data_IF_306574910807
#
_entry.id   IF_306574910807
#
_cell.length_a   1.000
_cell.length_b   1.000
_cell.length_c   1.000
_cell.angle_alpha   90.00
_cell.angle_beta   90.00
_cell.angle_gamma   90.00
#
_symmetry.space_group_name_H-M   'P 1'
#
loop_
_entity.id
_entity.type
_entity.pdbx_description
1 polymer ?
#
# COMPACT_ATOMS: atom_id res chain seq x y z
N UNK A 1 -23.20 -12.93 18.90
CA UNK A 1 -22.89 -11.89 17.61
C UNK A 1 -23.09 -13.29 16.42
N UNK A 2 -23.67 -13.21 15.61
CA UNK A 2 -23.53 -14.32 14.59
C UNK A 2 -22.78 -13.71 13.37
N UNK A 3 -22.24 -14.30 12.49
CA UNK A 3 -21.13 -13.96 11.08
C UNK A 3 -22.46 -15.08 10.05
N UNK A 4 -22.21 -14.57 8.97
CA UNK A 4 -23.19 -15.25 7.93
C UNK A 4 -21.62 -15.00 6.98
N UNK A 5 -21.48 -16.07 6.48
CA UNK A 5 -20.00 -16.09 5.43
C UNK A 5 -20.97 -16.69 4.07
N UNK A 6 -20.72 -15.16 3.16
CA UNK A 6 -21.27 -15.53 1.75
C UNK A 6 -20.26 -16.52 0.70
N UNK A 7 -19.84 -17.10 0.12
CA UNK A 7 -19.10 -17.67 -1.08
C UNK A 7 -19.70 -18.18 -1.85
N UNK A 8 -18.84 -18.35 -3.46
CA UNK A 8 -19.18 -19.31 -4.00
C UNK A 8 -18.65 -21.01 -3.80
N UNK A 9 -19.12 -21.97 -4.63
CA UNK A 9 -18.38 -23.57 -4.30
C UNK A 9 -17.28 -23.48 -4.35
N UNK A 10 -16.67 -22.72 -4.96
CA UNK A 10 -15.44 -22.61 -5.74
C UNK A 10 -14.46 -22.49 -4.11
N UNK A 11 -15.07 -21.33 -3.69
CA UNK A 11 -14.49 -20.74 -2.26
C UNK A 11 -14.46 -21.61 -1.05
N UNK A 12 -15.14 -22.93 -1.14
CA UNK A 12 -15.72 -23.50 0.21
C UNK A 12 -14.52 -24.24 0.70
N UNK A 13 -13.03 -24.64 0.29
CA UNK A 13 -12.24 -25.21 1.68
C UNK A 13 -11.85 -24.07 2.13
N UNK A 14 -11.18 -23.09 1.06
CA UNK A 14 -11.01 -21.68 2.74
C UNK A 14 -12.05 -21.38 3.45
N UNK A 15 -13.31 -21.31 2.75
CA UNK A 15 -14.40 -20.52 3.77
C UNK A 15 -14.77 -21.96 4.94
N UNK A 16 -14.59 -23.34 4.56
CA UNK A 16 -14.39 -24.27 5.90
C UNK A 16 -13.23 -23.84 6.96
N UNK A 17 -12.21 -23.79 6.05
CA UNK A 17 -10.91 -23.17 7.38
C UNK A 17 -11.18 -22.05 7.99
N UNK A 18 -11.96 -21.04 7.66
CA UNK A 18 -12.09 -19.71 7.91
C UNK A 18 -12.95 -19.88 8.89
N UNK A 19 -14.07 -20.29 8.86
CA UNK A 19 -15.57 -20.71 9.81
C UNK A 19 -14.81 -21.48 10.84
N UNK A 20 -14.17 -22.45 10.68
CA UNK A 20 -13.49 -23.45 11.55
C UNK A 20 -12.52 -22.08 12.52
N UNK A 21 -11.60 -21.46 12.16
CA UNK A 21 -10.56 -20.49 12.84
C UNK A 21 -11.57 -20.18 13.75
N UNK A 22 -12.82 -18.99 12.92
CA UNK A 22 -13.35 -18.04 13.46
C UNK A 22 -14.25 -18.88 14.88
N UNK A 23 -14.12 -20.23 14.76
CA UNK A 23 -15.47 -21.02 15.91
C UNK A 23 -14.34 -21.49 16.60
N UNK A 24 -12.92 -22.07 16.69
CA UNK A 24 -12.47 -22.72 17.57
C UNK A 24 -11.24 -22.12 18.35
N UNK A 25 -10.68 -20.51 17.32
CA UNK A 25 -9.59 -19.71 18.00
C UNK A 25 -10.21 -18.31 18.91
N UNK A 26 -11.41 -17.97 17.98
CA UNK A 26 -12.14 -16.73 18.46
C UNK A 26 -13.61 -16.90 19.05
N UNK A 27 -13.97 -18.11 19.27
CA UNK A 27 -15.44 -18.34 19.71
C UNK A 27 -16.60 -18.10 18.98
N UNK A 28 -16.48 -17.26 17.63
CA UNK A 28 -17.18 -17.06 16.87
C UNK A 28 -17.70 -17.46 15.67
N UNK A 29 -19.34 -17.74 16.06
CA UNK A 29 -20.16 -18.43 15.24
C UNK A 29 -20.69 -18.17 14.18
N UNK A 30 -20.53 -19.01 12.71
CA UNK A 30 -20.49 -18.57 11.72
C UNK A 30 -21.84 -19.64 11.23
N UNK A 31 -22.46 -18.61 9.98
CA UNK A 31 -23.38 -19.68 9.41
C UNK A 31 -22.88 -19.42 7.73
N UNK A 32 -22.47 -20.97 6.78
CA UNK A 32 -22.12 -21.15 5.33
C UNK A 32 -23.01 -22.05 4.53
N UNK A 33 -22.47 -22.73 3.44
CA UNK A 33 -23.07 -23.69 2.61
C UNK A 33 -23.98 -24.37 2.98
N UNK A 34 -25.29 -23.68 3.54
CA UNK A 34 -26.42 -23.90 3.40
C UNK A 34 -26.88 -24.70 4.88
N UNK A 35 -26.28 -25.03 6.01
CA UNK A 35 -26.51 -25.13 7.31
C UNK A 35 -27.46 -25.28 7.34
N UNK A 36 -28.11 -26.31 8.00
CA UNK A 36 -30.01 -26.48 8.76
C UNK A 36 -30.74 -25.88 7.70
N UNK A 37 -30.83 -26.48 6.00
CA UNK A 37 -31.57 -26.51 5.60
C UNK A 37 -32.07 -27.99 5.15
N UNK A 38 -33.21 -28.20 5.55
CA UNK A 38 -33.63 -29.67 5.60
C UNK A 38 -34.55 -30.06 4.08
N UNK A 39 -34.75 -31.39 4.44
CA UNK A 39 -35.71 -31.65 2.80
C UNK A 39 -37.24 -31.26 2.79
N UNK A 40 -37.60 -30.22 1.77
CA UNK A 40 -38.77 -29.50 1.81
C UNK A 40 -38.54 -27.81 2.01
N UNK A 41 -37.87 -27.26 2.69
CA UNK A 41 -37.24 -26.05 2.77
C UNK A 41 -37.09 -25.63 1.99
N UNK A 42 -38.06 -23.92 1.60
CA UNK A 42 -37.09 -23.21 0.24
C UNK A 42 -35.89 -22.73 0.72
N UNK A 43 -34.62 -22.60 -0.03
CA UNK A 43 -33.13 -22.04 0.29
C UNK A 43 -33.69 -20.86 0.55
N UNK A 44 -33.89 -20.27 -0.12
CA UNK A 44 -34.21 -18.59 -0.10
C UNK A 44 -34.87 -17.98 0.58
N UNK A 45 -35.63 -18.62 1.37
CA UNK A 45 -37.04 -18.75 2.57
C UNK A 45 -35.53 -18.68 3.76
N UNK A 46 -34.45 -19.50 4.26
CA UNK A 46 -33.42 -20.18 4.87
C UNK A 46 -31.91 -19.45 5.05
N UNK A 47 -32.04 -18.99 3.67
CA UNK A 47 -30.56 -18.21 3.37
C UNK A 47 -31.24 -16.39 4.04
N UNK A 48 -32.22 -16.23 3.35
CA UNK A 48 -32.90 -14.98 4.24
C UNK A 48 -33.28 -14.50 5.52
N UNK A 49 -33.80 -15.66 6.27
CA UNK A 49 -33.45 -15.96 7.74
C UNK A 49 -32.08 -15.79 8.27
N UNK A 50 -31.17 -16.83 7.82
CA UNK A 50 -29.78 -16.61 8.35
C UNK A 50 -28.89 -15.19 8.31
N UNK A 51 -29.42 -14.66 6.86
CA UNK A 51 -29.26 -13.07 6.80
C UNK A 51 -29.87 -12.38 7.68
N UNK A 52 -30.82 -12.49 7.99
CA UNK A 52 -31.69 -11.47 9.14
C UNK A 52 -31.46 -11.83 10.53
N UNK A 53 -30.45 -12.82 10.86
CA UNK A 53 -30.39 -12.97 12.26
C UNK A 53 -28.64 -12.64 12.24
N UNK A 54 -28.31 -12.24 11.56
CA UNK A 54 -26.39 -11.91 11.31
C UNK A 54 -26.48 -10.65 11.55
N UNK A 55 -25.26 -10.07 12.37
CA UNK A 55 -24.95 -9.08 12.61
C UNK A 55 -23.79 -8.83 11.95
N UNK A 56 -22.81 -9.40 11.50
CA UNK A 56 -21.86 -9.30 10.16
C UNK A 56 -22.08 -10.45 9.35
N UNK A 57 -21.89 -9.82 8.15
CA UNK A 57 -21.83 -10.43 7.04
C UNK A 57 -20.13 -10.12 6.13
N UNK A 58 -19.77 -11.28 5.99
CA UNK A 58 -18.50 -11.74 5.46
C UNK A 58 -18.84 -12.02 3.87
N UNK A 59 -18.33 -11.00 3.06
CA UNK A 59 -18.39 -11.43 1.74
C UNK A 59 -17.16 -12.11 0.99
N UNK A 60 -16.68 -13.39 0.86
CA UNK A 60 -15.52 -13.65 0.02
C UNK A 60 -15.55 -13.31 -1.14
N UNK A 61 -14.96 -12.43 -1.56
CA UNK A 61 -14.59 -11.84 -2.96
C UNK A 61 -13.14 -12.73 -3.87
N UNK A 62 -13.36 -13.24 -5.10
CA UNK A 62 -13.04 -14.17 -5.93
C UNK A 62 -13.44 -14.02 -7.17
N UNK A 63 -12.95 -14.46 -8.53
CA UNK A 63 -13.69 -13.99 -9.96
C UNK A 63 -14.78 -15.09 -9.79
N UNK A 64 -15.03 -16.05 -9.66
CA UNK A 64 -15.87 -17.06 -9.45
C UNK A 64 -17.43 -16.17 -8.46
N UNK A 65 -16.56 -15.72 -7.32
CA UNK A 65 -17.69 -15.35 -5.65
C UNK A 65 -18.18 -14.11 -6.77
N UNK A 66 -17.66 -13.05 -7.31
CA UNK A 66 -18.29 -11.83 -7.84
C UNK A 66 -19.06 -12.05 -9.14
N UNK A 67 -19.08 -13.15 -9.97
CA UNK A 67 -19.98 -13.66 -11.08
C UNK A 67 -20.84 -14.43 -10.43
N UNK A 68 -21.18 -15.09 -9.19
CA UNK A 68 -21.93 -16.18 -8.93
C UNK A 68 -23.31 -15.37 -8.39
N UNK A 69 -24.03 -15.66 -8.99
CA UNK A 69 -26.11 -15.16 -9.00
C UNK A 69 -26.45 -15.43 -7.55
N UNK A 70 -26.05 -16.33 -6.98
CA UNK A 70 -26.33 -16.38 -5.46
C UNK A 70 -25.64 -15.49 -4.36
N UNK A 71 -24.20 -15.23 -4.55
CA UNK A 71 -23.27 -13.85 -3.97
C UNK A 71 -24.18 -12.86 -4.05
N UNK A 72 -24.03 -12.41 -5.25
CA UNK A 72 -24.96 -11.08 -5.80
C UNK A 72 -25.94 -11.13 -4.89
N UNK A 73 -27.18 -11.95 -4.96
CA UNK A 73 -28.27 -12.07 -4.26
C UNK A 73 -28.01 -12.06 -2.56
N UNK A 74 -27.31 -12.51 -2.19
CA UNK A 74 -27.12 -12.75 -0.86
C UNK A 74 -26.23 -10.95 -0.62
N UNK A 75 -25.42 -10.23 -1.48
CA UNK A 75 -24.96 -8.93 -0.86
C UNK A 75 -26.05 -8.06 -0.44
N UNK A 76 -27.06 -8.32 -1.90
CA UNK A 76 -28.08 -7.36 -2.43
C UNK A 76 -29.14 -7.00 -1.11
N UNK A 77 -29.15 -8.38 -0.57
CA UNK A 77 -30.31 -8.62 0.40
C UNK A 77 -29.33 -8.23 1.65
N UNK A 78 -28.29 -8.33 1.77
CA UNK A 78 -27.20 -7.77 3.00
C UNK A 78 -27.16 -5.92 2.88
N UNK A 79 -26.98 -5.60 2.03
CA UNK A 79 -27.29 -4.41 1.87
C UNK A 79 -28.27 -3.67 2.54
N UNK A 80 -29.61 -3.80 1.44
CA UNK A 80 -31.15 -3.83 1.63
C UNK A 80 -31.22 -3.66 3.54
N UNK A 81 -30.70 -4.97 3.84
CA UNK A 81 -30.93 -5.08 5.24
C UNK A 81 -30.05 -3.90 6.45
N UNK A 82 -29.25 -3.76 5.55
CA UNK A 82 -27.82 -2.73 6.93
C UNK A 82 -28.55 -1.48 6.08
N UNK A 83 -29.10 -0.90 5.34
CA UNK A 83 -29.76 0.41 5.24
C UNK A 83 -31.06 0.40 5.80
N UNK A 84 -31.21 -0.32 5.88
CA UNK A 84 -33.20 -0.38 7.25
C UNK A 84 -32.79 -0.21 8.53
N UNK A 85 -31.13 -0.85 9.09
CA UNK A 85 -30.58 -1.17 10.11
C UNK A 85 -30.55 0.23 10.40
N UNK A 86 -29.42 0.96 10.02
CA UNK A 86 -29.17 2.42 9.66
C UNK A 86 -30.56 3.43 9.94
N UNK A 87 -31.26 3.56 9.35
CA UNK A 87 -32.69 4.37 9.28
C UNK A 87 -33.73 4.54 10.74
N UNK A 88 -33.39 2.74 11.40
CA UNK A 88 -33.81 2.72 12.73
C UNK A 88 -33.35 3.23 13.64
N UNK A 89 -31.65 2.74 13.27
CA UNK A 89 -30.61 3.19 14.59
C UNK A 89 -30.57 4.81 14.66
N UNK A 90 -30.78 5.74 13.52
CA UNK A 90 -30.68 7.03 13.66
C UNK A 90 -32.02 7.08 14.01
N UNK A 91 -33.22 6.99 14.07
CA UNK A 91 -34.30 7.16 14.55
C UNK A 91 -34.30 7.48 16.39
N UNK A 92 -33.68 5.70 16.51
CA UNK A 92 -33.18 5.26 18.22
C UNK A 92 -31.98 5.59 18.56
N UNK A 93 -31.36 7.02 17.74
CA UNK A 93 -30.14 7.84 17.71
C UNK A 93 -28.71 6.74 18.87
N UNK A 94 -28.94 5.15 18.65
CA UNK A 94 -28.17 4.24 18.55
C UNK A 94 -27.28 4.16 17.52
N UNK A 95 -25.91 3.26 17.42
CA UNK A 95 -25.03 2.59 16.22
C UNK A 95 -25.74 1.95 15.66
N UNK A 96 -25.92 1.66 14.62
CA UNK A 96 -26.18 0.50 13.68
C UNK A 96 -25.05 -0.55 14.09
N UNK A 97 -25.87 -2.17 14.28
CA UNK A 97 -25.75 -3.09 14.62
C UNK A 97 -25.51 -3.97 13.54
N UNK A 98 -25.71 -3.46 12.14
CA UNK A 98 -24.98 -4.58 11.35
C UNK A 98 -23.58 -3.85 10.51
N UNK A 99 -22.55 -4.87 10.40
CA UNK A 99 -21.33 -4.80 9.51
C UNK A 99 -21.61 -5.22 8.30
N UNK A 100 -20.89 -4.98 7.51
CA UNK A 100 -20.11 -5.85 6.15
C UNK A 100 -18.93 -6.01 6.31
N UNK A 101 -17.86 -7.29 6.10
CA UNK A 101 -16.33 -7.24 5.99
C UNK A 101 -16.33 -8.14 4.54
N UNK A 102 -15.73 -7.53 3.80
CA UNK A 102 -15.18 -7.90 2.45
C UNK A 102 -14.07 -8.25 2.89
N UNK A 103 -14.06 -9.83 2.33
CA UNK A 103 -12.52 -10.88 2.53
C UNK A 103 -11.98 -10.86 1.16
N UNK A 104 -10.61 -10.09 0.26
CA UNK A 104 -10.85 -10.52 -0.79
C UNK A 104 -10.12 -11.87 -0.70
N UNK A 105 -10.14 -12.84 -1.61
CA UNK A 105 -9.69 -14.12 -1.34
C UNK A 105 -8.41 -14.37 -2.68
N UNK A 106 -9.42 -14.04 -4.01
CA UNK A 106 -8.36 -14.40 -5.20
C UNK A 106 -9.05 -12.70 -5.73
N UNK A 107 -7.75 -12.49 -6.45
CA UNK A 107 -7.91 -11.17 -7.34
C UNK A 107 -9.40 -11.03 -8.47
N UNK A 108 -10.11 -10.15 -8.14
CA UNK A 108 -11.26 -10.18 -8.63
C UNK A 108 -11.71 -8.39 -8.95
N UNK A 109 -12.33 -7.93 -9.86
CA UNK A 109 -13.14 -6.45 -10.11
C UNK A 109 -13.74 -6.69 -9.10
N UNK A 110 -13.69 -5.67 -8.06
CA UNK A 110 -14.53 -5.51 -7.29
C UNK A 110 -15.62 -4.74 -7.59
N UNK A 111 -17.04 -5.57 -7.15
CA UNK A 111 -18.21 -4.72 -7.87
C UNK A 111 -18.40 -3.15 -7.20
N UNK A 112 -18.93 -2.10 -7.54
CA UNK A 112 -18.81 -0.77 -7.60
C UNK A 112 -19.27 -0.75 -5.97
N UNK A 113 -20.27 -1.47 -5.66
CA UNK A 113 -21.38 -1.21 -4.11
C UNK A 113 -20.93 -1.73 -3.23
N UNK A 114 -19.32 -2.44 -3.37
CA UNK A 114 -18.50 -3.53 -2.00
C UNK A 114 -17.26 -2.25 -2.22
N UNK A 115 -16.87 -0.78 -3.16
CA UNK A 115 -16.07 -0.24 -3.36
C UNK A 115 -15.67 0.47 -1.87
N UNK A 116 -16.85 1.33 -1.41
CA UNK A 116 -16.93 1.97 -0.28
C UNK A 116 -16.35 1.18 1.04
N UNK A 117 -16.76 -0.31 1.06
CA UNK A 117 -16.42 -0.82 2.15
C UNK A 117 -14.68 -0.73 2.20
N UNK A 118 -14.05 -0.65 3.65
CA UNK A 118 -13.10 -1.35 4.22
C UNK A 118 -12.90 -2.67 4.17
N UNK A 119 -12.02 -3.59 3.14
CA UNK A 119 -11.91 -4.90 3.04
C UNK A 119 -10.43 -5.48 3.50
N UNK A 120 -10.70 -6.64 3.84
CA UNK A 120 -9.44 -7.40 4.71
C UNK A 120 -8.96 -8.39 3.23
N UNK A 121 -7.66 -8.67 3.05
CA UNK A 121 -7.05 -9.59 2.45
C UNK A 121 -6.95 -10.85 2.66
N UNK A 122 -7.31 -11.99 2.26
CA UNK A 122 -7.23 -13.15 2.98
C UNK A 122 -6.91 -14.57 2.11
N UNK A 123 -5.78 -14.95 2.28
CA UNK A 123 -5.46 -16.06 0.90
C UNK A 123 -4.17 -17.00 1.48
N UNK A 124 -4.01 -18.13 0.89
CA UNK A 124 -3.12 -18.82 2.03
C UNK A 124 -2.00 -18.50 2.41
N UNK A 125 -1.52 -17.30 1.60
CA UNK A 125 0.12 -17.03 2.05
C UNK A 125 0.21 -15.91 3.26
N UNK A 126 -1.08 -15.23 3.47
CA UNK A 126 -1.28 -14.25 4.54
C UNK A 126 -2.59 -14.39 5.62
N UNK A 127 -3.11 -15.75 5.44
CA UNK A 127 -4.04 -16.16 6.41
C UNK A 127 -4.09 -15.63 8.01
N UNK A 128 -3.14 -15.83 8.21
CA UNK A 128 -2.90 -15.55 9.84
C UNK A 128 -3.12 -13.99 10.51
N UNK A 129 -2.11 -12.98 9.87
CA UNK A 129 -2.46 -11.79 9.51
C UNK A 129 -3.89 -11.46 9.08
N UNK A 130 -4.48 -11.23 7.88
CA UNK A 130 -5.41 -11.49 7.71
C UNK A 130 -6.72 -11.72 8.64
N UNK A 131 -6.71 -13.01 8.77
CA UNK A 131 -7.74 -13.46 10.23
C UNK A 131 -8.03 -12.50 11.08
N UNK A 132 -6.57 -12.32 11.96
CA UNK A 132 -6.12 -10.97 13.04
C UNK A 132 -7.37 -9.83 12.30
N UNK A 133 -6.98 -9.33 11.06
CA UNK A 133 -7.36 -7.72 10.72
C UNK A 133 -9.19 -8.51 10.91
N UNK A 134 -9.60 -9.68 10.28
CA UNK A 134 -11.39 -9.41 9.98
C UNK A 134 -11.86 -9.80 11.75
N UNK A 135 -10.76 -10.59 12.37
CA UNK A 135 -11.68 -10.77 13.94
C UNK A 135 -11.33 -9.27 14.66
N UNK A 136 -10.34 -8.61 14.47
CA UNK A 136 -10.57 -7.25 14.94
C UNK A 136 -11.72 -6.41 14.42
N UNK A 137 -11.79 -6.28 13.06
CA UNK A 137 -13.00 -5.55 12.08
C UNK A 137 -14.42 -6.14 12.20
N UNK A 138 -14.24 -7.16 13.01
CA UNK A 138 -15.94 -8.38 13.27
C UNK A 138 -16.10 -7.91 14.89
N UNK A 139 -15.11 -7.90 15.73
CA UNK A 139 -15.44 -7.74 17.20
C UNK A 139 -15.51 -5.42 16.92
N UNK A 140 -15.17 -4.96 16.49
CA UNK A 140 -15.04 -3.77 16.40
C UNK A 140 -13.92 -2.80 17.22
N UNK A 141 -12.73 -3.42 17.27
CA UNK A 141 -11.67 -3.11 17.65
C UNK A 141 -10.98 -2.67 16.93
N UNK A 142 -11.12 -1.17 16.61
CA UNK A 142 -10.32 -0.51 15.43
C UNK A 142 -8.79 -0.31 16.27
N UNK A 143 -8.07 -0.73 16.43
CA UNK A 143 -6.52 -0.50 16.50
C UNK A 143 -5.46 -0.38 15.20
N UNK A 144 -4.49 0.88 14.76
CA UNK A 144 -3.58 0.48 14.12
C UNK A 144 -2.82 -0.01 13.98
N UNK A 145 -2.46 -1.47 14.34
CA UNK A 145 -1.43 -1.84 14.50
C UNK A 145 0.10 -1.31 13.95
N UNK A 146 0.75 -0.88 14.72
CA UNK A 146 1.62 0.12 14.54
C UNK A 146 3.16 -1.31 14.20
N UNK A 147 3.83 -1.53 13.45
CA UNK A 147 4.71 -2.47 13.21
C UNK A 147 5.77 -2.37 14.78
N UNK A 148 6.34 -3.34 14.88
CA UNK A 148 7.56 -3.01 15.77
C UNK A 148 9.05 -2.81 14.87
N UNK A 149 9.92 -1.88 15.20
CA UNK A 149 10.76 -1.73 14.43
C UNK A 149 11.81 -2.83 14.02
N UNK A 150 12.25 -3.56 13.18
CA UNK A 150 13.39 -4.35 13.02
C UNK A 150 14.51 -3.26 12.70
N UNK A 151 15.48 -3.33 13.19
CA UNK A 151 16.34 -2.63 13.08
C UNK A 151 17.68 -3.69 12.10
N UNK A 152 17.74 -3.47 10.89
CA UNK A 152 18.89 -4.54 10.26
C UNK A 152 20.22 -4.49 10.93
N UNK A 153 20.60 -5.54 10.82
CA UNK A 153 22.04 -5.87 11.41
C UNK A 153 23.17 -5.35 10.33
N UNK A 154 24.26 -5.15 10.51
CA UNK A 154 25.35 -4.71 9.72
C UNK A 154 26.10 -5.31 8.60
N UNK A 155 25.48 -6.53 8.98
CA UNK A 155 26.04 -7.85 7.74
C UNK A 155 24.60 -8.06 6.51
N UNK A 156 23.58 -7.06 7.03
CA UNK A 156 22.56 -7.63 5.82
C UNK A 156 22.98 -6.29 4.67
N UNK A 157 23.59 -5.34 5.28
CA UNK A 157 23.91 -4.27 4.42
C UNK A 157 25.13 -4.59 3.57
N UNK A 158 26.20 -5.20 3.95
CA UNK A 158 27.18 -5.74 3.37
C UNK A 158 27.00 -7.06 2.63
N UNK A 159 26.02 -7.40 2.69
CA UNK A 159 25.93 -8.28 1.79
C UNK A 159 25.09 -7.81 0.37
N UNK A 160 24.44 -6.97 0.30
CA UNK A 160 23.51 -6.44 -0.27
C UNK A 160 24.55 -5.32 -1.16
N UNK A 161 25.67 -5.13 -0.40
CA UNK A 161 26.91 -4.05 -1.52
C UNK A 161 27.46 -5.04 -2.50
N UNK A 162 27.27 -6.57 -1.82
CA UNK A 162 28.40 -7.69 -2.79
C UNK A 162 27.77 -8.10 -3.71
N UNK A 163 26.34 -8.20 -3.91
CA UNK A 163 25.14 -8.75 -4.73
C UNK A 163 25.10 -7.77 -5.93
N UNK A 164 25.15 -6.22 -5.61
CA UNK A 164 24.82 -5.42 -6.53
C UNK A 164 26.42 -5.50 -7.68
N UNK A 165 27.42 -6.30 -7.15
CA UNK A 165 28.54 -6.40 -8.06
C UNK A 165 28.35 -7.71 -8.79
N UNK A 166 27.21 -8.64 -8.37
CA UNK A 166 27.50 -9.60 -9.08
C UNK A 166 25.80 -10.33 -9.40
N UNK A 167 25.12 -9.60 -10.29
CA UNK A 167 23.70 -10.34 -10.08
C UNK A 167 23.28 -11.74 -10.34
N UNK A 168 24.30 -12.59 -10.90
CA UNK A 168 23.81 -13.61 -11.56
C UNK A 168 23.64 -14.76 -10.29
N UNK A 169 24.08 -14.89 -9.13
CA UNK A 169 23.82 -15.32 -8.08
C UNK A 169 22.54 -15.34 -7.19
N UNK A 170 21.59 -14.97 -8.07
CA UNK A 170 19.98 -14.64 -6.91
C UNK A 170 19.68 -16.02 -5.89
N UNK A 171 19.93 -17.37 -6.13
CA UNK A 171 19.43 -18.30 -4.97
C UNK A 171 20.18 -18.53 -4.58
N UNK A 172 21.47 -18.22 -4.36
CA UNK A 172 22.59 -18.21 -3.81
C UNK A 172 22.50 -17.11 -2.62
N UNK A 173 22.45 -15.89 -3.35
CA UNK A 173 21.95 -14.88 -2.41
C UNK A 173 21.09 -15.16 -1.27
N UNK A 174 19.81 -15.47 -1.92
CA UNK A 174 19.30 -15.88 -0.46
C UNK A 174 18.97 -16.98 0.20
N UNK A 175 20.36 -18.24 -0.17
CA UNK A 175 20.62 -19.11 1.06
C UNK A 175 21.51 -18.40 2.29
N UNK A 176 22.50 -17.76 1.90
CA UNK A 176 23.25 -17.30 2.16
C UNK A 176 23.18 -16.12 3.03
N UNK A 177 21.76 -15.54 3.48
CA UNK A 177 21.38 -14.74 4.24
C UNK A 177 20.60 -15.12 5.68
N UNK A 178 20.91 -16.42 5.49
CA UNK A 178 20.38 -17.64 6.59
C UNK A 178 18.47 -16.95 6.18
N UNK A 179 17.96 -16.60 5.50
CA UNK A 179 16.19 -15.94 5.45
C UNK A 179 15.61 -17.87 4.85
N UNK A 180 14.93 -18.16 6.25
CA UNK A 180 13.49 -19.10 6.19
C UNK A 180 12.71 -18.48 4.98
N UNK A 181 12.34 -19.18 4.35
CA UNK A 181 11.05 -18.76 3.52
C UNK A 181 9.91 -18.49 4.27
N UNK A 182 9.79 -19.23 5.69
CA UNK A 182 8.95 -18.68 6.85
C UNK A 182 8.94 -17.52 7.81
N UNK A 183 10.57 -16.50 7.43
CA UNK A 183 10.90 -15.92 8.38
C UNK A 183 10.40 -14.08 7.86
N UNK A 184 9.60 -13.89 6.32
CA UNK A 184 9.31 -13.00 5.72
C UNK A 184 7.88 -12.72 6.65
N UNK A 185 8.09 -11.47 7.23
CA UNK A 185 6.64 -10.97 7.50
C UNK A 185 5.82 -11.00 6.47
N UNK A 186 4.06 -11.20 7.02
CA UNK A 186 2.83 -10.67 6.69
C UNK A 186 2.86 -9.49 6.69
N UNK A 187 3.27 -8.56 5.56
CA UNK A 187 2.53 -7.25 5.43
C UNK A 187 3.24 -6.86 4.07
N UNK A 188 2.63 -6.49 2.99
CA UNK A 188 2.99 -6.01 1.38
C UNK A 188 4.55 -5.11 1.35
N UNK A 189 5.15 -6.06 1.16
CA UNK A 189 6.81 -6.24 0.91
C UNK A 189 6.95 -5.25 -0.30
N UNK A 190 7.48 -4.48 -0.90
CA UNK A 190 7.99 -4.24 -2.30
C UNK A 190 8.15 -5.39 -3.04
N UNK A 191 8.41 -6.16 -2.36
CA UNK A 191 8.52 -8.34 -3.45
C UNK A 191 7.26 -8.60 -4.12
N UNK A 192 5.86 -8.53 -3.47
CA UNK A 192 4.97 -8.74 -3.88
C UNK A 192 4.67 -7.14 -5.42
N UNK A 193 4.76 -6.34 -4.90
CA UNK A 193 4.42 -5.01 -6.10
C UNK A 193 5.45 -5.68 -7.38
N UNK A 194 6.45 -6.09 -6.93
CA UNK A 194 7.37 -6.55 -7.84
C UNK A 194 6.92 -8.10 -8.78
N UNK A 195 6.23 -8.63 -8.23
CA UNK A 195 5.43 -10.33 -8.78
C UNK A 195 4.32 -9.33 -9.61
N UNK A 196 3.41 -8.70 -9.17
CA UNK A 196 2.96 -8.40 -10.00
C UNK A 196 3.02 -7.36 -11.54
N UNK A 197 4.20 -6.75 -11.26
CA UNK A 197 5.07 -6.70 -12.41
C UNK A 197 5.64 -7.59 -13.57
N UNK A 198 6.40 -8.64 -13.33
CA UNK A 198 6.59 -9.77 -13.91
C UNK A 198 5.53 -10.29 -13.97
N UNK A 199 3.97 -10.26 -13.66
CA UNK A 199 2.60 -10.57 -14.19
C UNK A 199 1.97 -9.98 -15.78
N UNK A 200 2.87 -8.79 -15.93
CA UNK A 200 2.35 -7.81 -16.83
C UNK A 200 3.37 -7.90 -17.80
N UNK A 201 4.38 -8.40 -18.19
CA UNK A 201 5.36 -8.31 -19.01
C UNK A 201 5.53 -8.85 -19.95
N UNK A 202 5.17 -9.87 -19.99
CA UNK A 202 5.62 -11.41 -21.35
C UNK A 202 5.46 -10.53 -22.63
N UNK A 203 6.33 -9.70 -22.94
CA UNK A 203 6.73 -9.59 -24.27
C UNK A 203 7.81 -8.71 -24.51
N UNK A 204 9.38 -8.88 -23.88
CA UNK A 204 10.28 -7.96 -24.37
C UNK A 204 11.49 -9.10 -23.98
N UNK A 205 12.06 -9.40 -24.55
CA UNK A 205 13.68 -9.96 -24.77
C UNK A 205 14.52 -8.73 -23.72
N UNK A 206 15.40 -9.19 -22.16
CA UNK A 206 16.59 -8.21 -21.63
C UNK A 206 15.37 -7.72 -20.28
N UNK A 207 14.07 -7.86 -19.98
CA UNK A 207 13.74 -7.72 -19.21
C UNK A 207 13.45 -7.94 -17.82
N UNK A 208 13.90 -9.02 -17.72
CA UNK A 208 14.04 -9.51 -16.40
C UNK A 208 15.09 -9.25 -15.12
N UNK A 209 16.42 -8.65 -15.60
CA UNK A 209 17.45 -8.73 -15.48
C UNK A 209 17.59 -6.96 -14.31
N UNK A 210 16.70 -6.39 -15.90
CA UNK A 210 15.98 -4.60 -14.88
C UNK A 210 15.54 -4.53 -13.79
N UNK A 211 14.27 -5.65 -14.71
CA UNK A 211 13.14 -5.88 -13.25
C UNK A 211 13.59 -6.54 -11.69
N UNK A 212 14.53 -7.06 -11.58
CA UNK A 212 15.49 -7.80 -10.44
C UNK A 212 16.11 -6.40 -9.96
N UNK A 213 16.98 -5.25 -10.73
CA UNK A 213 17.59 -4.47 -10.15
C UNK A 213 17.21 -3.23 -9.56
N UNK A 214 15.60 -3.25 -9.92
CA UNK A 214 14.38 -1.98 -9.00
C UNK A 214 13.88 -2.57 -8.12
N UNK A 215 13.97 -4.19 -8.12
CA UNK A 215 13.19 -4.63 -7.15
C UNK A 215 14.32 -4.49 -5.70
N UNK A 216 15.43 -4.76 -6.05
CA UNK A 216 16.58 -4.79 -5.10
C UNK A 216 16.52 -3.07 -4.66
N UNK A 217 16.30 -2.54 -5.54
CA UNK A 217 16.44 -1.16 -5.02
C UNK A 217 15.80 -0.56 -4.04
N UNK A 218 14.40 -1.31 -4.21
CA UNK A 218 13.51 -1.00 -3.03
C UNK A 218 13.57 -1.40 -1.99
N UNK A 219 13.75 -2.92 -1.85
CA UNK A 219 14.30 -3.31 -0.61
C UNK A 219 15.69 -2.49 0.20
N UNK A 220 16.32 -2.32 -0.85
CA UNK A 220 17.73 -1.51 -0.08
C UNK A 220 16.95 -0.40 0.52
N UNK A 221 15.89 0.28 -0.53
CA UNK A 221 15.65 1.74 0.63
C UNK A 221 14.85 1.33 1.62
N UNK A 222 14.10 0.34 2.00
CA UNK A 222 13.14 -0.11 2.66
C UNK A 222 14.37 -0.34 3.55
N UNK A 223 15.24 -0.91 3.87
CA UNK A 223 15.97 -1.22 5.17
C UNK A 223 16.98 -0.06 5.48
N UNK A 224 17.22 1.14 4.53
CA UNK A 224 17.99 2.16 4.81
C UNK A 224 17.33 3.42 5.19
N UNK A 225 15.68 3.10 4.63
CA UNK A 225 14.84 3.63 6.09
C UNK A 225 14.34 3.40 7.25
N UNK A 226 14.29 2.17 7.54
CA UNK A 226 14.23 1.58 8.74
C UNK A 226 15.33 1.85 9.73
N UNK A 227 16.68 1.80 9.38
CA UNK A 227 17.50 2.79 10.07
C UNK A 227 17.96 3.79 10.41
N UNK A 228 16.52 4.43 9.68
CA UNK A 228 16.83 6.02 9.91
C UNK A 228 17.87 6.50 9.32
N UNK A 229 18.79 5.55 8.38
CA UNK A 229 20.14 6.42 7.26
C UNK A 229 19.28 7.21 6.07
N UNK A 230 18.47 8.33 6.59
CA UNK A 230 17.75 9.37 6.18
C UNK A 230 18.72 9.90 4.57
N UNK A 231 20.19 10.09 4.83
CA UNK A 231 20.56 10.47 3.30
C UNK A 231 21.01 9.18 2.51
N UNK A 232 21.16 8.01 3.22
CA UNK A 232 22.01 6.90 2.11
C UNK A 232 20.30 6.47 1.00
N UNK A 233 19.18 6.80 2.47
CA UNK A 233 18.08 5.96 1.41
C UNK A 233 17.63 7.31 0.10
N UNK A 234 18.04 8.78 0.32
CA UNK A 234 17.59 9.26 -0.09
C UNK A 234 18.79 9.61 -1.19
N UNK A 235 19.44 9.15 -1.61
CA UNK A 235 20.65 8.49 -2.76
C UNK A 235 20.14 7.09 -3.11
N UNK A 236 19.18 6.71 -2.66
CA UNK A 236 19.02 5.26 -2.92
C UNK A 236 17.90 5.20 -3.70
N UNK A 237 17.27 6.35 -3.49
CA UNK A 237 15.55 6.52 -4.14
C UNK A 237 15.72 7.38 -5.48
N UNK A 238 17.10 8.05 -5.41
CA UNK A 238 17.61 8.59 -6.70
C UNK A 238 17.98 7.46 -7.71
N UNK A 239 18.72 6.10 -7.10
CA UNK A 239 19.06 5.17 -7.93
C UNK A 239 17.55 4.31 -8.33
N UNK A 240 16.95 4.62 -7.65
CA UNK A 240 15.56 3.41 -8.16
C UNK A 240 15.02 4.71 -9.26
N UNK A 241 14.78 5.53 -9.15
CA UNK A 241 13.88 6.52 -9.96
C UNK A 241 14.57 6.35 -11.44
N UNK A 242 16.03 6.61 -11.55
CA UNK A 242 16.74 6.42 -12.28
C UNK A 242 16.57 5.13 -13.31
N UNK A 243 16.52 4.21 -12.33
CA UNK A 243 15.83 2.43 -12.84
C UNK A 243 14.97 2.26 -13.47
N UNK A 244 14.10 3.07 -12.67
CA UNK A 244 12.83 2.91 -13.52
C UNK A 244 12.35 3.71 -14.58
N UNK A 245 13.18 4.48 -14.76
CA UNK A 245 12.96 5.10 -16.34
C UNK A 245 14.02 4.61 -17.22
N UNK A 246 14.95 3.86 -17.06
CA UNK A 246 16.08 3.34 -17.81
C UNK A 246 17.15 4.10 -17.86
N UNK A 247 17.62 5.49 -17.28
CA UNK A 247 18.81 6.31 -17.33
C UNK A 247 20.08 5.57 -17.46
N UNK A 248 21.09 6.06 -18.14
CA UNK A 248 22.30 6.16 -17.77
C UNK A 248 22.99 6.60 -16.87
N UNK A 249 24.20 5.82 -16.49
CA UNK A 249 24.64 6.35 -15.46
C UNK A 249 24.90 8.23 -15.97
N UNK A 250 25.13 9.02 -15.16
CA UNK A 250 25.70 10.50 -15.15
C UNK A 250 23.93 11.65 -16.38
N UNK A 251 23.05 10.64 -16.37
CA UNK A 251 22.08 11.20 -16.98
C UNK A 251 21.18 12.10 -15.96
N UNK A 252 20.69 13.21 -15.91
CA UNK A 252 19.53 13.63 -15.41
C UNK A 252 18.03 13.24 -15.52
N UNK A 253 17.24 13.00 -14.81
CA UNK A 253 15.57 12.49 -14.62
C UNK A 253 15.88 14.11 -15.80
N UNK A 254 14.63 14.87 -16.55
CA UNK A 254 14.29 15.57 -16.96
C UNK A 254 12.77 15.73 -17.43
N UNK A 255 12.13 16.74 -16.93
CA UNK A 255 10.59 16.87 -17.30
C UNK A 255 10.07 16.07 -18.11
N UNK A 256 10.90 15.64 -19.64
CA UNK A 256 10.49 14.43 -20.86
C UNK A 256 10.20 13.20 -20.17
N UNK A 257 11.00 13.07 -18.73
CA UNK A 257 10.81 11.35 -18.18
C UNK A 257 9.46 11.13 -17.13
N UNK A 258 9.04 12.73 -16.83
CA UNK A 258 7.80 12.50 -15.80
C UNK A 258 6.86 11.67 -16.25
N UNK A 259 6.19 11.77 -17.51
CA UNK A 259 5.25 11.00 -18.13
C UNK A 259 5.09 9.82 -18.02
N UNK A 260 6.72 8.95 -18.34
CA UNK A 260 7.17 7.86 -18.42
C UNK A 260 7.15 7.17 -16.96
N UNK A 261 7.13 7.81 -16.00
CA UNK A 261 7.16 7.52 -14.65
C UNK A 261 6.22 6.90 -14.15
N UNK A 262 6.43 5.34 -13.82
CA UNK A 262 4.93 4.25 -13.27
C UNK A 262 4.41 5.32 -12.22
N UNK A 263 3.04 5.47 -12.06
CA UNK A 263 2.94 5.52 -10.93
C UNK A 263 2.58 4.53 -9.79
N UNK A 264 2.69 3.56 -10.03
CA UNK A 264 2.82 2.48 -9.09
C UNK A 264 4.32 2.50 -8.21
N UNK A 265 5.18 2.85 -8.66
CA UNK A 265 6.35 3.02 -8.32
C UNK A 265 6.56 4.88 -7.69
N UNK A 266 6.26 5.47 -8.02
CA UNK A 266 5.63 6.58 -6.83
C UNK A 266 5.25 6.22 -5.82
N UNK A 267 4.10 5.90 -6.08
CA UNK A 267 3.38 5.19 -4.98
C UNK A 267 4.18 4.63 -4.03
N UNK A 268 4.98 3.31 -4.14
CA UNK A 268 5.82 2.51 -3.62
C UNK A 268 6.83 3.41 -3.07
N UNK A 269 7.24 4.57 -3.92
CA UNK A 269 9.09 5.01 -3.10
C UNK A 269 7.95 5.93 -2.19
N UNK A 270 7.00 7.08 -1.89
CA UNK A 270 6.83 7.66 -1.19
C UNK A 270 5.61 6.69 0.16
N UNK A 271 5.76 5.83 0.16
CA UNK A 271 4.62 5.27 1.11
C UNK A 271 5.84 4.29 1.99
N UNK A 272 7.06 4.03 1.48
CA UNK A 272 7.77 3.44 2.03
C UNK A 272 8.42 4.76 2.94
N UNK A 273 8.76 6.33 2.30
CA UNK A 273 9.40 6.91 2.91
C UNK A 273 8.19 7.24 4.39
N UNK A 274 6.75 7.78 3.72
CA UNK A 274 6.16 8.09 4.52
C UNK A 274 6.35 6.70 6.09
N UNK A 275 5.75 5.19 6.09
CA UNK A 275 5.91 4.51 6.48
C UNK A 275 7.14 4.40 7.54
N UNK A 276 8.44 4.76 7.73
CA UNK A 276 9.32 4.81 8.25
C UNK A 276 9.63 5.92 8.29
N UNK A 277 9.34 7.39 7.94
CA UNK A 277 9.60 8.55 8.47
C UNK A 277 8.34 9.16 10.02
N UNK A 278 7.50 8.29 9.73
CA UNK A 278 6.02 8.51 10.45
C UNK A 278 5.74 9.87 9.79
N UNK A 279 5.69 9.59 8.91
CA UNK A 279 4.67 10.85 8.23
C UNK A 279 5.34 12.42 8.15
N UNK A 280 6.72 11.73 8.66
CA UNK A 280 7.47 13.38 8.24
C UNK A 280 8.11 13.66 6.78
N UNK A 281 8.22 12.44 6.33
CA UNK A 281 9.09 12.72 4.94
C UNK A 281 8.24 12.19 3.76
N UNK A 282 8.52 12.37 2.31
CA UNK A 282 7.60 11.63 1.17
C UNK A 282 6.92 12.54 0.07
N UNK A 283 7.12 11.98 -0.62
CA UNK A 283 6.23 13.03 -2.09
C UNK A 283 5.00 13.62 -2.05
N UNK A 284 4.32 13.04 -1.16
CA UNK A 284 2.64 13.36 -0.86
C UNK A 284 2.85 14.70 0.28
N UNK A 285 3.65 14.49 1.32
CA UNK A 285 4.00 15.54 2.20
C UNK A 285 4.50 16.60 1.70
N UNK A 286 5.74 16.35 0.55
CA UNK A 286 5.93 17.55 -0.28
C UNK A 286 4.92 18.26 -1.29
N UNK A 287 3.74 17.55 -2.28
CA UNK A 287 3.01 17.93 -2.47
C UNK A 287 2.02 18.75 -1.42
N UNK A 288 1.72 18.34 -0.47
CA UNK A 288 1.00 19.27 0.28
C UNK A 288 1.71 19.95 0.61
N UNK A 289 3.01 20.24 0.74
CA UNK A 289 3.31 21.59 1.46
C UNK A 289 3.32 22.59 -0.31
N UNK A 290 3.64 22.20 -1.01
CA UNK A 290 3.59 22.40 -2.22
C UNK A 290 2.51 23.24 -2.53
N UNK A 291 1.17 22.43 -2.43
CA UNK A 291 -0.51 23.12 -2.39
C UNK A 291 -0.36 24.32 -1.19
N UNK A 292 -0.15 24.40 -0.28
CA UNK A 292 -0.24 25.27 1.00
C UNK A 292 0.74 26.39 0.92
N UNK A 293 1.61 25.94 0.33
CA UNK A 293 2.61 27.30 -0.23
C UNK A 293 1.92 28.29 -1.34
N UNK A 294 1.30 27.90 -2.76
CA UNK A 294 0.69 28.22 -3.65
C UNK A 294 -0.80 28.78 -3.27
N UNK A 295 -1.21 28.09 -2.17
CA UNK A 295 -2.69 28.50 -2.07
C UNK A 295 -4.02 28.76 -3.16
N UNK A 296 -4.30 30.15 -3.62
CA UNK A 296 -4.85 30.52 -4.59
C UNK A 296 -3.86 30.65 -5.89
N UNK A 297 -2.78 31.01 -6.20
CA UNK A 297 -2.14 31.59 -7.13
C UNK A 297 -1.67 30.49 -7.89
N UNK A 298 -1.94 30.97 -9.32
CA UNK A 298 -1.94 29.79 -10.65
C UNK A 298 -0.63 28.95 -10.68
N UNK A 299 0.14 30.16 -10.18
CA UNK A 299 1.61 29.77 -10.49
C UNK A 299 2.76 30.33 -9.89
N UNK A 300 3.47 28.88 -9.78
CA UNK A 300 4.59 28.36 -8.72
C UNK A 300 5.88 29.43 -9.55
N UNK A 301 5.79 30.42 -8.88
CA UNK A 301 7.15 31.55 -9.17
C UNK A 301 7.85 31.63 -8.32
N UNK A 302 9.50 32.05 -8.25
CA UNK A 302 10.44 32.15 -7.71
C UNK A 302 9.94 32.39 -6.31
N UNK A 303 8.91 33.28 -5.91
CA UNK A 303 8.71 34.04 -4.69
C UNK A 303 7.86 32.66 -3.98
N UNK A 304 6.87 31.59 -4.82
CA UNK A 304 6.54 30.00 -3.86
C UNK A 304 7.67 29.23 -3.71
N UNK A 305 8.29 29.24 -4.96
CA UNK A 305 9.91 28.46 -4.77
C UNK A 305 9.99 28.79 -3.68
N UNK A 306 10.90 29.80 -3.24
CA UNK A 306 11.61 30.19 -2.20
C UNK A 306 10.55 29.87 -0.48
N UNK A 307 9.54 30.20 -0.91
CA UNK A 307 8.51 29.76 0.45
C UNK A 307 8.67 28.52 0.85
N UNK A 308 8.25 27.74 -0.17
CA UNK A 308 8.23 26.20 -0.33
C UNK A 308 9.90 26.03 0.31
N UNK A 309 11.11 25.99 -0.16
CA UNK A 309 12.38 25.75 0.39
C UNK A 309 12.33 26.00 1.80
N UNK A 310 12.04 27.25 2.16
CA UNK A 310 12.18 27.66 3.55
C UNK A 310 11.34 26.47 4.13
N UNK A 311 10.24 26.26 4.14
CA UNK A 311 9.45 24.99 4.73
C UNK A 311 9.70 23.64 5.13
N UNK A 312 10.47 23.37 3.94
CA UNK A 312 11.30 21.80 3.63
C UNK A 312 12.49 22.07 3.88
N UNK A 313 13.28 23.53 4.11
CA UNK A 313 14.46 23.34 4.94
C UNK A 313 15.90 22.98 3.82
N UNK A 314 15.27 23.52 2.64
CA UNK A 314 16.19 23.29 1.17
C UNK A 314 16.44 24.85 1.01
N UNK A 315 16.13 26.18 1.60
CA UNK A 315 16.56 27.87 1.30
C UNK A 315 16.59 27.98 2.91
N UNK A 316 18.08 28.54 3.25
CA UNK A 316 18.29 29.01 4.21
C UNK A 316 19.01 30.02 4.05
N UNK A 317 19.24 31.07 5.21
CA UNK A 317 19.91 32.76 4.63
C UNK A 317 20.31 32.94 3.06
N UNK A 318 19.72 32.78 2.55
CA UNK A 318 19.36 33.53 1.26
C UNK A 318 20.22 32.53 0.01
N UNK A 319 20.28 31.12 0.74
CA UNK A 319 21.38 30.72 -0.06
C UNK A 319 20.33 29.10 -0.36
N UNK A 320 20.25 28.29 -1.35
CA UNK A 320 20.13 27.42 -1.16
C UNK A 320 20.37 26.03 -0.89
N UNK A 321 20.28 24.69 -0.83
CA UNK A 321 21.07 23.56 0.19
C UNK A 321 22.43 23.19 -1.67
N UNK A 322 23.43 22.87 -0.83
CA UNK A 322 24.35 22.42 -1.83
C UNK A 322 24.80 20.68 -1.55
N UNK A 323 25.67 20.57 -2.22
CA UNK A 323 26.54 19.46 -1.78
C UNK A 323 27.18 19.10 -0.50
N UNK A 324 27.34 20.33 0.01
CA UNK A 324 28.27 20.34 0.83
C UNK A 324 27.01 20.76 2.45
N UNK A 325 26.18 21.76 2.59
CA UNK A 325 25.17 21.92 3.56
C UNK A 325 24.31 20.76 3.58
N UNK A 326 24.15 19.89 2.66
CA UNK A 326 23.29 18.72 2.55
C UNK A 326 23.62 17.95 3.98
N UNK A 327 25.15 17.49 4.16
CA UNK A 327 25.89 16.28 5.36
C UNK A 327 25.36 17.08 6.36
N UNK A 328 25.22 18.26 6.57
CA UNK A 328 25.07 18.57 7.89
C UNK A 328 23.51 19.19 8.26
N UNK A 329 22.54 19.17 7.57
CA UNK A 329 21.28 19.88 7.76
C UNK A 329 20.26 18.95 8.19
N UNK A 330 20.53 17.31 8.20
CA UNK A 330 19.60 16.66 7.78
C UNK A 330 19.02 15.90 9.51
N UNK A 331 20.03 16.34 10.64
CA UNK A 331 19.52 15.73 11.62
C UNK A 331 18.70 16.26 12.56
N UNK A 332 17.81 17.58 12.26
CA UNK A 332 16.94 18.11 12.66
C UNK A 332 15.97 18.91 11.11
N UNK A 333 15.58 17.82 10.36
CA UNK A 333 15.13 17.77 8.82
C UNK A 333 13.60 18.27 9.16
N UNK A 334 13.03 19.35 8.64
CA UNK A 334 11.88 19.54 8.85
C UNK A 334 11.13 18.76 8.06
N UNK A 335 9.36 18.76 8.46
CA UNK A 335 8.61 17.83 7.46
C UNK A 335 8.68 18.33 6.29
N UNK A 336 8.67 17.10 5.19
CA UNK A 336 8.71 17.55 3.69
C UNK A 336 10.07 17.37 3.09
N UNK A 337 11.44 17.27 3.99
CA UNK A 337 12.31 17.20 3.93
C UNK A 337 13.22 16.76 2.53
N UNK A 338 12.86 15.13 3.44
CA UNK A 338 12.94 13.86 2.30
C UNK A 338 11.83 13.68 1.43
N UNK A 339 11.97 12.44 0.66
CA UNK A 339 13.11 12.44 -0.50
C UNK A 339 13.29 13.89 -1.36
N UNK A 340 14.94 13.90 -2.03
CA UNK A 340 14.95 14.70 -2.65
C UNK A 340 14.46 14.03 -4.14
N UNK A 341 13.71 14.44 -4.75
CA UNK A 341 13.26 13.88 -6.30
C UNK A 341 14.12 13.26 -7.26
N UNK A 342 15.52 13.38 -7.47
CA UNK A 342 16.77 13.15 -7.74
C UNK A 342 16.98 14.36 -9.10
N UNK A 343 15.87 15.07 -9.33
CA UNK A 343 16.32 16.49 -9.96
C UNK A 343 18.41 17.02 -9.17
N UNK A 344 18.22 16.66 -8.04
CA UNK A 344 19.34 17.27 -7.56
C UNK A 344 20.57 16.80 -7.10
N UNK A 345 21.36 16.42 -8.29
CA UNK A 345 22.65 15.90 -8.51
C UNK A 345 23.58 17.14 -8.75
N UNK A 346 23.42 18.11 -8.81
CA UNK A 346 24.20 19.19 -9.10
C UNK A 346 24.32 20.66 -8.62
N UNK A 347 25.45 21.47 -9.10
CA UNK A 347 25.41 22.73 -7.96
C UNK A 347 24.75 23.66 -7.60
N UNK A 348 23.66 23.66 -8.37
CA UNK A 348 22.48 24.73 -8.98
C UNK A 348 21.60 24.68 -8.46
N UNK A 349 20.26 24.96 -7.35
CA UNK A 349 19.25 24.40 -7.25
C UNK A 349 18.49 26.19 -7.84
N UNK A 350 18.68 26.46 -9.10
CA UNK A 350 18.07 27.67 -9.43
C UNK A 350 17.37 27.60 -10.50
N UNK A 351 16.39 28.11 -11.47
CA UNK A 351 15.24 28.21 -11.82
C UNK A 351 14.86 26.77 -12.51
N UNK A 352 15.92 26.38 -13.78
CA UNK A 352 15.18 24.96 -13.96
C UNK A 352 14.93 23.78 -13.01
N UNK A 353 15.42 23.75 -11.73
CA UNK A 353 14.57 23.35 -10.89
C UNK A 353 13.55 23.46 -10.09
N UNK A 354 13.19 24.51 -10.58
CA UNK A 354 11.47 25.20 -10.30
C UNK A 354 11.02 24.87 -10.90
N UNK A 355 10.82 24.71 -12.15
CA UNK A 355 10.46 24.92 -13.37
C UNK A 355 10.14 22.96 -13.55
N UNK A 356 11.31 22.16 -13.17
CA UNK A 356 10.72 20.56 -13.59
C UNK A 356 9.98 20.27 -11.70
N UNK A 357 10.58 20.65 -10.70
CA UNK A 357 9.36 20.38 -9.44
C UNK A 357 8.45 20.83 -9.89
N UNK A 358 7.82 22.01 -10.28
CA UNK A 358 6.60 22.14 -10.47
C UNK A 358 5.48 21.25 -11.36
N UNK A 359 6.35 20.51 -12.60
CA UNK A 359 5.86 19.72 -13.08
C UNK A 359 5.97 17.86 -12.56
N UNK A 360 6.65 17.78 -11.87
CA UNK A 360 6.77 16.60 -10.99
C UNK A 360 5.53 16.49 -9.92
N UNK A 361 5.40 17.63 -9.19
CA UNK A 361 4.09 17.98 -8.15
C UNK A 361 2.76 17.46 -9.20
N UNK A 362 3.15 17.65 -10.45
CA UNK A 362 1.28 17.79 -11.10
C UNK A 362 1.51 15.65 -11.64
N UNK A 363 2.95 15.89 -11.77
CA UNK A 363 2.78 14.11 -11.77
C UNK A 363 2.33 13.45 -10.79
N UNK A 364 2.55 13.83 -9.35
CA UNK A 364 2.13 13.39 -8.29
C UNK A 364 0.82 13.49 -7.92
N UNK A 365 0.18 14.22 -8.61
CA UNK A 365 -1.53 14.76 -8.59
C UNK A 365 -1.89 13.65 -9.45
N UNK A 366 -1.69 13.70 -10.81
CA UNK A 366 -2.28 12.21 -11.55
C UNK A 366 -2.11 11.28 -11.37
N UNK A 367 -1.00 10.88 -10.36
CA UNK A 367 -0.93 9.77 -9.89
C UNK A 367 -1.62 9.07 -8.56
N UNK A 368 -2.38 9.85 -8.19
CA UNK A 368 -3.26 10.10 -6.96
C UNK A 368 -2.39 9.94 -5.23
N UNK A 369 -0.87 10.31 -5.27
CA UNK A 369 0.07 9.83 -4.30
C UNK A 369 -0.22 10.29 -3.36
N UNK A 370 -0.75 9.94 -2.50
CA UNK A 370 -1.31 9.81 -0.97
C UNK A 370 -2.45 9.99 -1.03
N UNK A 371 -3.31 9.96 -1.57
CA UNK A 371 -4.63 10.19 -1.62
C UNK A 371 -5.65 8.79 -0.80
N UNK A 372 -5.06 7.82 -0.76
CA UNK A 372 -5.95 6.58 -0.23
C UNK A 372 -5.81 6.18 1.54
N UNK A 373 -5.34 7.53 1.96
CA UNK A 373 -5.36 7.65 3.65
C UNK A 373 -6.35 9.12 3.68
N UNK A 374 -7.86 8.34 4.47
CA UNK A 374 -8.61 9.13 4.88
C UNK A 374 -9.45 8.37 5.36
#
# INVERSE_FOLDING_TARGET
MKVFISHCSTDKPFVERLAKDLHERESISCWFDKQGIGIGDSIPAKIGEALSNASIFVVVLSVEGVNSTWVNYEIDTWLMLQFKEEELARQQSRTPNRRIAPVLYRDCQIPTRLQSFLRVSINEQNYEYGFKQLVQGIRGEYHPLKNPPVTPSKEKLELLEQFEKQPGEFEVFLSQLDIKRAELPERVTPRELYICVIERQTQKPGGLDHLYKVLLGYTKLELLLKKKEWKDADLQTVKIMHKVLNLKSGEYMSSEDLPRFSCCDLCMINDLWIKYSNNMFGFSIQKNIYEEVLGQETNFDSGAWQRFGKRVGWYKEKKWMDNNNYQNGWKNAPKGYFPLDGSVSGEDWNRDCKDYFSEFMLRLKECDVGENIT
#
